data_IF_806224248729
#
_entry.id   IF_806224248729
#
_cell.length_a   1.000
_cell.length_b   1.000
_cell.length_c   1.000
_cell.angle_alpha   90.00
_cell.angle_beta   90.00
_cell.angle_gamma   90.00
#
_symmetry.space_group_name_H-M   'P 1'
#
loop_
_entity.id
_entity.type
_entity.pdbx_description
1 polymer ?
#
# COMPACT_ATOMS: atom_id res chain seq x y z
N UNK A 1 3.84 3.67 34.03
CA UNK A 1 4.07 3.19 32.38
C UNK A 1 1.90 3.94 32.18
N UNK A 2 2.36 5.43 31.36
CA UNK A 2 1.67 5.73 30.66
C UNK A 2 0.78 5.11 29.98
N UNK A 3 -0.21 4.48 29.59
CA UNK A 3 -1.07 3.80 28.78
C UNK A 3 -1.67 5.34 27.50
N UNK A 4 -0.46 5.24 26.70
CA UNK A 4 -0.76 6.34 25.80
C UNK A 4 -1.87 5.32 25.09
N UNK A 5 -3.40 5.59 25.22
CA UNK A 5 -4.29 4.97 24.53
C UNK A 5 -4.20 6.01 22.56
N UNK A 6 -3.69 5.46 21.89
CA UNK A 6 -3.80 5.24 20.51
C UNK A 6 -5.31 5.68 19.51
N UNK A 7 -5.54 6.69 19.70
CA UNK A 7 -6.94 7.30 19.32
C UNK A 7 -7.07 6.92 17.85
N UNK A 8 -7.49 6.23 16.94
CA UNK A 8 -7.29 5.58 15.88
C UNK A 8 -7.66 6.25 15.00
N UNK A 9 -8.77 6.80 15.05
CA UNK A 9 -9.21 8.68 14.13
C UNK A 9 -8.24 10.41 14.16
N UNK A 10 -7.70 9.67 15.20
CA UNK A 10 -6.08 11.02 15.27
C UNK A 10 -5.36 10.28 14.39
N UNK A 11 -4.67 9.00 14.64
CA UNK A 11 -3.44 8.30 14.08
C UNK A 11 -3.11 8.24 13.04
N UNK A 12 -4.33 7.56 12.24
CA UNK A 12 -4.72 6.46 11.43
C UNK A 12 -3.95 7.02 10.30
N UNK A 13 -3.96 8.57 9.94
CA UNK A 13 -3.77 9.34 8.63
C UNK A 13 -1.55 9.16 8.88
N UNK A 14 -1.34 8.88 10.20
CA UNK A 14 -0.35 9.68 10.15
C UNK A 14 0.56 8.14 10.11
N UNK A 15 -0.19 7.36 10.56
CA UNK A 15 0.41 5.57 11.11
C UNK A 15 0.42 4.78 9.21
N UNK A 16 -0.46 4.90 8.71
CA UNK A 16 -0.59 4.73 7.37
C UNK A 16 0.42 5.43 6.09
N UNK A 17 0.67 6.77 6.60
CA UNK A 17 1.56 7.49 5.37
C UNK A 17 2.95 7.04 6.21
N UNK A 18 3.35 6.86 6.90
CA UNK A 18 4.77 7.05 7.39
C UNK A 18 4.93 5.25 6.99
N UNK A 19 4.30 4.32 7.33
CA UNK A 19 4.44 3.03 6.78
C UNK A 19 4.51 2.91 5.04
N UNK A 20 3.43 3.37 4.31
CA UNK A 20 3.87 3.99 2.79
C UNK A 20 4.92 4.22 2.56
N UNK A 21 5.64 5.59 3.06
CA UNK A 21 6.39 6.18 3.11
C UNK A 21 7.73 5.34 3.61
N UNK A 22 7.92 4.15 4.45
CA UNK A 22 9.03 3.57 4.47
C UNK A 22 9.08 1.87 3.65
N UNK A 23 7.71 1.77 3.56
CA UNK A 23 8.12 0.88 2.10
C UNK A 23 8.43 1.17 1.12
N UNK A 24 7.75 2.54 0.37
CA UNK A 24 8.54 2.92 -0.85
C UNK A 24 9.78 3.60 -0.72
N UNK A 25 10.41 3.83 0.39
CA UNK A 25 11.80 4.66 0.65
C UNK A 25 12.65 3.07 0.17
N UNK A 26 12.44 1.92 1.25
CA UNK A 26 13.29 0.67 1.01
C UNK A 26 12.72 0.50 -0.60
N UNK A 27 11.92 0.41 -1.29
CA UNK A 27 11.79 -0.03 -2.85
C UNK A 27 13.26 1.09 -3.45
N UNK A 28 12.89 2.51 -3.36
CA UNK A 28 14.11 3.40 -3.85
C UNK A 28 15.38 2.98 -3.35
N UNK A 29 15.20 2.35 -2.52
CA UNK A 29 16.84 2.15 -1.86
C UNK A 29 17.23 0.92 -2.69
N UNK A 30 16.37 0.11 -3.01
CA UNK A 30 17.20 -1.00 -3.76
C UNK A 30 17.18 -0.92 -5.26
N UNK A 31 16.22 -0.05 -5.41
CA UNK A 31 16.48 0.75 -6.88
C UNK A 31 17.48 1.36 -7.18
N UNK A 32 18.31 1.96 -6.41
CA UNK A 32 19.10 2.75 -6.49
C UNK A 32 20.63 1.72 -6.22
N UNK A 33 20.41 0.93 -5.65
CA UNK A 33 21.30 -0.51 -5.96
C UNK A 33 21.26 -0.99 -6.71
N UNK A 34 20.19 -1.10 -7.90
CA UNK A 34 19.60 -2.01 -8.98
C UNK A 34 19.67 -3.15 -8.26
N UNK A 35 18.76 -3.37 -7.62
CA UNK A 35 18.51 -4.67 -7.00
C UNK A 35 16.89 -4.75 -7.31
N UNK A 36 16.28 -5.05 -8.87
CA UNK A 36 15.26 -5.31 -9.57
C UNK A 36 13.83 -6.32 -8.58
N UNK A 37 14.84 -7.35 -8.21
CA UNK A 37 13.93 -8.21 -7.32
C UNK A 37 13.48 -7.58 -5.68
N UNK A 38 14.68 -7.04 -5.16
CA UNK A 38 13.97 -6.66 -3.67
C UNK A 38 13.05 -5.27 -4.03
N UNK A 39 13.53 -4.49 -4.80
CA UNK A 39 12.56 -3.05 -5.24
C UNK A 39 11.22 -3.69 -5.53
N UNK A 40 10.57 -4.45 -6.67
CA UNK A 40 9.72 -5.21 -6.52
C UNK A 40 9.25 -5.85 -5.38
N UNK A 41 9.92 -7.15 -4.90
CA UNK A 41 9.29 -7.09 -3.36
C UNK A 41 8.55 -6.22 -2.47
N UNK A 42 8.98 -5.05 -1.86
CA UNK A 42 8.99 -3.94 -0.89
C UNK A 42 7.80 -3.34 -1.68
N UNK A 43 8.01 -3.04 -3.57
CA UNK A 43 6.51 -1.84 -3.65
C UNK A 43 5.59 -3.15 -4.03
N UNK A 44 5.37 -4.02 -3.57
CA UNK A 44 4.55 -5.48 -3.92
C UNK A 44 4.01 -5.53 -2.42
N UNK A 45 4.68 -5.46 -1.59
CA UNK A 45 4.25 -5.86 -0.10
C UNK A 45 3.67 -4.66 0.42
N UNK A 46 4.02 -3.58 0.26
CA UNK A 46 3.82 -2.65 0.66
C UNK A 46 2.18 -2.07 0.18
N UNK A 47 2.27 -2.28 -1.52
CA UNK A 47 0.77 -2.45 -1.86
C UNK A 47 -0.38 -3.46 -1.48
N UNK A 48 0.17 -5.11 -1.08
CA UNK A 48 -0.56 -5.96 -0.63
C UNK A 48 -1.38 -5.72 1.01
N UNK A 49 -0.29 -4.95 1.65
CA UNK A 49 -0.78 -4.94 3.20
C UNK A 49 -1.75 -4.05 2.89
N UNK A 50 -1.69 -2.62 2.18
CA UNK A 50 -2.80 -1.96 2.07
C UNK A 50 -4.18 -2.40 1.69
N UNK A 51 -3.90 -3.35 0.55
CA UNK A 51 -5.20 -3.89 0.60
C UNK A 51 -5.72 -4.88 1.57
N UNK A 52 -4.62 -5.86 2.01
CA UNK A 52 -5.21 -6.95 3.30
C UNK A 52 -5.67 -5.73 4.29
N UNK A 53 -5.19 -4.72 4.88
CA UNK A 53 -5.94 -4.34 5.85
C UNK A 53 -6.97 -3.06 5.73
N UNK A 54 -7.29 -2.75 4.28
CA UNK A 54 -8.78 -2.03 3.75
C UNK A 54 -9.95 -3.41 3.94
N UNK A 55 -9.75 -4.53 3.90
CA UNK A 55 -10.55 -5.79 3.59
C UNK A 55 -10.91 -5.97 4.99
N UNK A 56 -10.02 -5.91 5.83
CA UNK A 56 -10.33 -6.44 7.23
C UNK A 56 -11.11 -5.84 8.09
N UNK A 57 -12.39 -7.03 8.21
CA UNK A 57 -13.27 -6.21 9.08
C UNK A 57 -13.09 -6.07 10.93
N UNK A 58 -11.64 -6.88 11.38
CA UNK A 58 -11.56 -6.41 12.61
C UNK A 58 -10.24 -5.08 12.56
N UNK A 59 -9.73 -4.87 12.08
CA UNK A 59 -9.28 -3.32 11.40
C UNK A 59 -10.23 -2.20 11.84
N UNK A 60 -9.46 -1.26 13.10
CA UNK A 60 -10.59 0.00 12.57
C UNK A 60 -10.44 1.11 11.54
N UNK A 61 -12.23 1.05 11.45
CA UNK A 61 -12.58 2.09 10.11
C UNK A 61 -11.63 3.44 9.74
N UNK A 62 -11.02 4.02 11.05
CA UNK A 62 -10.28 4.87 9.97
C UNK A 62 -9.02 4.79 9.49
N UNK A 63 -8.48 3.69 10.21
CA UNK A 63 -7.63 2.52 9.38
C UNK A 63 -7.66 2.29 8.25
N UNK A 64 -8.88 1.53 7.64
CA UNK A 64 -9.06 0.94 6.46
C UNK A 64 -9.40 2.15 5.40
N UNK A 65 -9.92 3.29 5.97
CA UNK A 65 -10.33 4.59 5.28
C UNK A 65 -9.20 4.75 5.07
N UNK A 66 -8.04 5.06 5.75
CA UNK A 66 -6.52 5.65 5.59
C UNK A 66 -5.77 4.77 4.47
N UNK A 67 -5.81 3.28 4.75
CA UNK A 67 -5.49 2.42 3.57
C UNK A 67 -5.53 2.76 2.24
N UNK A 68 -7.33 2.73 2.09
CA UNK A 68 -8.20 2.79 0.59
C UNK A 68 -7.46 4.43 0.07
N UNK A 69 -7.41 5.17 1.07
CA UNK A 69 -6.93 6.72 0.36
C UNK A 69 -5.25 6.76 0.23
N UNK A 70 -4.70 6.24 0.67
CA UNK A 70 -2.91 5.86 0.60
C UNK A 70 -2.66 5.13 -0.71
N UNK A 71 -3.87 4.30 -1.38
CA UNK A 71 -3.77 2.76 -1.90
C UNK A 71 -2.57 3.93 -3.31
N UNK A 72 -2.69 4.57 -3.92
CA UNK A 72 -2.51 5.12 -4.77
C UNK A 72 -1.05 5.18 -5.40
N UNK A 73 -0.81 5.90 -3.89
CA UNK A 73 1.13 5.74 -4.00
C UNK A 73 1.43 4.66 -4.60
N UNK A 74 1.47 3.46 -3.60
CA UNK A 74 2.34 2.23 -4.26
C UNK A 74 1.58 1.48 -5.28
N UNK A 75 0.27 1.88 -6.00
CA UNK A 75 0.18 1.34 -7.23
C UNK A 75 0.43 2.41 -8.58
N UNK A 76 1.04 3.59 -8.24
CA UNK A 76 1.58 4.30 -8.95
C UNK A 76 3.04 3.96 -8.74
N UNK A 77 3.51 3.66 -7.92
CA UNK A 77 5.56 3.19 -7.59
C UNK A 77 5.20 1.76 -8.66
N UNK A 78 4.91 0.69 -8.35
CA UNK A 78 4.23 -0.29 -9.32
C UNK A 78 3.90 -0.13 -10.60
N UNK A 79 3.44 0.41 -10.90
CA UNK A 79 3.04 1.28 -12.49
C UNK A 79 4.18 1.47 -13.38
N UNK A 80 4.75 2.30 -12.48
CA UNK A 80 5.75 2.79 -13.12
C UNK A 80 7.35 1.47 -13.34
N UNK A 81 7.29 1.24 -12.04
CA UNK A 81 8.35 0.32 -11.92
C UNK A 81 8.01 -1.52 -13.34
N UNK A 82 6.93 -1.36 -13.39
CA UNK A 82 6.52 -2.85 -14.31
C UNK A 82 6.53 -1.42 -15.74
N UNK A 83 6.56 -0.70 -16.06
CA UNK A 83 6.58 -0.08 -17.49
C UNK A 83 8.14 -0.26 -17.66
N UNK A 84 8.75 0.44 -16.86
CA UNK A 84 10.57 0.68 -16.42
C UNK A 84 11.01 -0.96 -17.28
N UNK A 85 10.04 -2.31 -16.75
CA UNK A 85 10.58 -2.92 -16.95
C UNK A 85 10.03 -4.55 -17.87
N UNK A 86 9.46 -3.65 -18.44
CA UNK A 86 8.54 -4.09 -19.86
C UNK A 86 7.59 -5.74 -19.47
N UNK A 87 6.60 -5.04 -18.18
CA UNK A 87 6.21 -6.16 -17.82
C UNK A 87 4.51 -5.51 -17.18
N UNK A 88 4.00 -4.77 -17.75
CA UNK A 88 3.19 -3.90 -17.73
C UNK A 88 1.81 -4.73 -17.19
N UNK A 89 1.59 -5.70 -17.95
CA UNK A 89 0.36 -7.17 -17.97
C UNK A 89 0.34 -7.21 -16.67
N UNK A 90 1.40 -7.73 -15.53
CA UNK A 90 1.62 -7.82 -14.32
C UNK A 90 0.87 -7.03 -13.49
N UNK A 91 0.98 -5.38 -13.63
CA UNK A 91 0.65 -4.75 -12.96
C UNK A 91 -0.86 -4.17 -13.31
N UNK A 92 -1.58 -4.33 -14.45
CA UNK A 92 -3.06 -4.51 -14.54
C UNK A 92 -3.79 -5.75 -14.00
N UNK A 93 -3.29 -7.03 -13.69
CA UNK A 93 -3.67 -8.03 -12.69
C UNK A 93 -3.63 -7.10 -11.25
N UNK A 94 -2.72 -6.45 -10.56
CA UNK A 94 -2.90 -6.37 -9.54
C UNK A 94 -4.09 -5.00 -9.55
N UNK A 95 -3.95 -4.08 -10.19
CA UNK A 95 -4.51 -2.91 -10.38
C UNK A 95 -6.12 -3.36 -10.41
N UNK A 96 -6.73 -4.61 -11.43
CA UNK A 96 -7.78 -4.87 -11.68
C UNK A 96 -8.39 -5.91 -9.88
N UNK A 97 -7.27 -6.51 -9.68
CA UNK A 97 -7.30 -7.16 -8.03
C UNK A 97 -7.47 -6.00 -7.55
N UNK A 98 -7.00 -4.75 -6.93
CA UNK A 98 -7.46 -3.62 -5.92
C UNK A 98 -8.80 -3.04 -6.44
N UNK A 99 -9.30 -3.07 -8.00
CA UNK A 99 -10.32 -2.34 -7.86
C UNK A 99 -11.94 -3.20 -7.57
N UNK A 100 -11.40 -4.51 -7.90
CA UNK A 100 -12.70 -5.62 -7.61
C UNK A 100 -13.03 -5.48 -6.25
N UNK A 101 -11.49 -5.72 -4.89
CA UNK A 101 -11.62 -5.09 -3.62
C UNK A 101 -12.29 -4.39 -3.10
N UNK A 102 -12.04 -2.90 -3.65
CA UNK A 102 -12.22 -1.64 -3.37
C UNK A 102 -13.93 -1.85 -3.69
N UNK A 103 -14.37 -2.07 -4.09
CA UNK A 103 -15.59 -2.31 -4.81
C UNK A 103 -16.53 -2.60 -3.41
N UNK A 104 -15.83 -4.22 -3.20
CA UNK A 104 -16.31 -5.47 -2.46
C UNK A 104 -16.59 -4.69 -1.03
N UNK A 105 -15.53 -4.36 -0.61
CA UNK A 105 -15.53 -3.41 1.02
C UNK A 105 -15.69 -2.02 1.40
N UNK A 106 -16.07 -1.67 0.36
CA UNK A 106 -15.70 -0.01 0.41
C UNK A 106 -17.16 0.46 -0.57
N UNK A 107 -18.47 0.05 -0.15
CA UNK A 107 -19.45 0.67 -0.93
C UNK A 107 -19.77 1.57 -0.94
N UNK A 108 -20.19 2.60 -1.74
CA UNK A 108 -20.67 4.15 -2.10
C UNK A 108 -22.30 4.29 -1.27
#
# INVERSE_FOLDING_TARGET
MKCVCQRPGLHAPALVANYVEAGLNVARYYEKHHNFILQELYLRRTFHELLEKMCDSLIHNAIRKQCLAQLYKPQLALKRYYKTHNCIEKYFSLEREACLLSQEFNPI
#
